data_IF_435690065165
#
_entry.id   IF_435690065165
#
_cell.length_a   1.000
_cell.length_b   1.000
_cell.length_c   1.000
_cell.angle_alpha   90.00
_cell.angle_beta   90.00
_cell.angle_gamma   90.00
#
_symmetry.space_group_name_H-M   'P 1'
#
loop_
_entity.id
_entity.type
_entity.pdbx_description
1 polymer ?
2 non-polymer ?
3 water ?
#
# COMPACT_ATOMS: atom_id res chain seq x y z
N UNK A 5 21.16 14.73 23.30
CA UNK A 5 20.76 16.07 22.81
C UNK A 5 19.49 16.59 23.49
N UNK A 6 19.43 17.90 23.67
CA UNK A 6 18.29 18.55 24.31
C UNK A 6 17.10 18.56 23.34
N UNK A 7 17.42 18.60 22.06
CA UNK A 7 16.43 18.61 20.99
C UNK A 7 16.94 17.77 19.82
N UNK A 8 16.05 16.97 19.25
CA UNK A 8 16.38 16.14 18.12
C UNK A 8 15.22 16.17 17.15
N UNK A 9 15.49 16.59 15.92
CA UNK A 9 14.46 16.67 14.89
C UNK A 9 13.18 17.37 15.39
N UNK A 10 13.35 18.57 15.93
CA UNK A 10 12.25 19.39 16.45
C UNK A 10 11.60 18.89 17.73
N UNK A 11 12.03 17.72 18.22
CA UNK A 11 11.43 17.18 19.44
C UNK A 11 12.28 17.43 20.67
N UNK A 12 11.68 18.13 21.63
CA UNK A 12 12.35 18.45 22.88
C UNK A 12 12.57 17.19 23.69
N UNK A 13 13.77 17.04 24.24
CA UNK A 13 14.13 15.89 25.06
C UNK A 13 12.97 15.16 25.73
N UNK A 14 12.76 13.91 25.33
CA UNK A 14 11.71 13.08 25.91
C UNK A 14 10.24 13.43 25.70
N UNK A 15 9.93 14.24 24.69
CA UNK A 15 8.54 14.60 24.43
C UNK A 15 7.92 13.64 23.43
N UNK A 16 6.60 13.71 23.28
CA UNK A 16 5.89 12.85 22.34
C UNK A 16 6.14 13.25 20.89
N UNK A 17 6.23 12.25 20.02
CA UNK A 17 6.46 12.47 18.59
C UNK A 17 5.25 13.17 17.98
N UNK A 18 4.09 12.92 18.57
CA UNK A 18 2.84 13.47 18.07
C UNK A 18 2.40 14.82 18.60
N UNK A 19 3.21 15.43 19.46
CA UNK A 19 2.85 16.74 20.00
C UNK A 19 2.74 17.76 18.87
N UNK A 20 1.79 18.68 19.02
CA UNK A 20 1.54 19.72 18.01
C UNK A 20 1.66 21.14 18.55
N UNK A 21 2.18 22.03 17.72
CA UNK A 21 2.32 23.43 18.12
C UNK A 21 0.92 23.98 18.33
N UNK A 22 0.77 24.96 19.22
CA UNK A 22 -0.54 25.55 19.49
C UNK A 22 -0.96 26.41 18.30
N UNK A 23 0.03 27.15 17.78
CA UNK A 23 -0.14 28.07 16.66
C UNK A 23 -0.58 27.48 15.32
N UNK A 24 0.09 26.41 14.91
CA UNK A 24 -0.22 25.80 13.62
C UNK A 24 -0.71 24.36 13.70
N UNK A 25 -0.58 23.74 14.87
CA UNK A 25 -1.01 22.37 15.04
C UNK A 25 -0.07 21.39 14.34
N UNK A 26 1.13 21.86 14.03
CA UNK A 26 2.12 21.05 13.34
C UNK A 26 2.97 20.17 14.25
N UNK A 27 3.29 18.98 13.74
CA UNK A 27 4.12 18.04 14.47
C UNK A 27 5.52 18.18 13.91
N UNK A 28 6.49 17.53 14.55
CA UNK A 28 7.88 17.59 14.09
C UNK A 28 7.99 17.13 12.64
N UNK A 29 7.21 16.11 12.29
CA UNK A 29 7.23 15.57 10.94
C UNK A 29 6.72 16.61 9.93
N UNK A 30 5.75 17.43 10.33
CA UNK A 30 5.23 18.48 9.44
C UNK A 30 6.36 19.48 9.18
N UNK A 31 7.05 19.83 10.25
CA UNK A 31 8.14 20.79 10.19
C UNK A 31 9.32 20.27 9.38
N UNK A 32 9.60 18.98 9.49
CA UNK A 32 10.70 18.38 8.74
C UNK A 32 10.38 18.54 7.25
N UNK A 33 9.10 18.39 6.90
CA UNK A 33 8.66 18.52 5.52
C UNK A 33 8.87 19.94 5.01
N UNK A 34 8.39 20.91 5.79
CA UNK A 34 8.51 22.32 5.42
C UNK A 34 9.94 22.83 5.34
N UNK A 35 10.84 22.26 6.15
CA UNK A 35 12.24 22.66 6.15
C UNK A 35 13.09 21.82 5.21
N UNK A 36 12.46 20.85 4.56
CA UNK A 36 13.16 19.96 3.65
C UNK A 36 14.28 19.21 4.38
N UNK A 37 14.00 18.79 5.61
CA UNK A 37 14.98 18.05 6.39
C UNK A 37 14.73 16.56 6.20
N UNK A 38 15.30 16.01 5.13
CA UNK A 38 15.15 14.60 4.80
C UNK A 38 15.57 13.66 5.93
N UNK A 39 16.75 13.91 6.51
CA UNK A 39 17.24 13.08 7.61
C UNK A 39 16.25 13.07 8.79
N UNK A 40 15.81 14.25 9.19
CA UNK A 40 14.87 14.36 10.32
C UNK A 40 13.61 13.54 10.03
N UNK A 41 13.06 13.70 8.84
CA UNK A 41 11.84 12.99 8.43
C UNK A 41 12.04 11.47 8.49
N UNK A 42 13.21 11.03 8.07
CA UNK A 42 13.55 9.61 8.07
C UNK A 42 13.61 9.09 9.52
N UNK A 43 14.31 9.82 10.38
CA UNK A 43 14.45 9.43 11.78
C UNK A 43 13.10 9.42 12.48
N UNK A 44 12.28 10.44 12.23
CA UNK A 44 10.96 10.54 12.84
C UNK A 44 10.08 9.36 12.46
N UNK A 45 10.15 8.94 11.19
CA UNK A 45 9.35 7.80 10.72
C UNK A 45 9.87 6.48 11.31
N UNK A 46 11.17 6.37 11.46
CA UNK A 46 11.76 5.17 12.03
C UNK A 46 11.38 5.07 13.49
N UNK A 47 11.11 6.22 14.11
CA UNK A 47 10.71 6.27 15.51
C UNK A 47 9.18 6.10 15.58
N UNK A 48 8.60 5.72 14.46
CA UNK A 48 7.16 5.49 14.33
C UNK A 48 6.27 6.72 14.50
N UNK A 49 6.68 7.85 13.93
CA UNK A 49 5.88 9.07 14.00
C UNK A 49 4.67 8.85 13.08
N UNK A 50 3.53 9.46 13.42
CA UNK A 50 2.33 9.30 12.61
C UNK A 50 2.39 10.27 11.43
N UNK A 51 2.54 9.71 10.22
CA UNK A 51 2.63 10.52 9.02
C UNK A 51 1.29 11.09 8.57
N UNK A 52 0.21 10.76 9.28
CA UNK A 52 -1.10 11.26 8.88
C UNK A 52 -1.81 12.20 9.85
N UNK A 53 -1.07 12.74 10.83
CA UNK A 53 -1.63 13.67 11.79
C UNK A 53 -1.88 14.98 11.05
N UNK A 54 -3.03 15.61 11.30
CA UNK A 54 -3.40 16.87 10.63
C UNK A 54 -3.07 18.14 11.43
N UNK A 55 -2.60 19.18 10.74
CA UNK A 55 -2.33 20.43 11.42
C UNK A 55 -3.65 21.20 11.46
N UNK A 56 -3.60 22.49 11.79
CA UNK A 56 -4.81 23.29 11.89
C UNK A 56 -5.66 23.38 10.61
N UNK A 57 -5.07 23.12 9.46
CA UNK A 57 -5.83 23.19 8.22
C UNK A 57 -6.12 21.81 7.64
N UNK A 58 -5.79 20.79 8.41
CA UNK A 58 -6.03 19.41 8.00
C UNK A 58 -4.91 18.80 7.17
N UNK A 59 -3.81 19.52 7.02
CA UNK A 59 -2.67 19.05 6.23
C UNK A 59 -1.84 18.02 6.97
N UNK A 60 -1.42 16.97 6.27
CA UNK A 60 -0.56 15.96 6.87
C UNK A 60 0.86 16.33 6.42
N UNK A 61 1.89 15.65 6.94
CA UNK A 61 3.25 15.99 6.50
C UNK A 61 3.43 15.89 4.98
N UNK A 62 2.59 15.07 4.33
CA UNK A 62 2.67 14.93 2.87
C UNK A 62 2.18 16.19 2.14
N UNK A 63 1.11 16.83 2.63
CA UNK A 63 0.63 18.06 1.99
C UNK A 63 1.73 19.09 2.16
N UNK A 64 2.33 19.11 3.33
CA UNK A 64 3.40 20.06 3.67
C UNK A 64 4.64 19.91 2.77
N UNK A 65 5.02 18.67 2.46
CA UNK A 65 6.17 18.41 1.60
C UNK A 65 5.85 18.92 0.19
N UNK A 66 4.62 18.70 -0.26
CA UNK A 66 4.22 19.17 -1.58
C UNK A 66 4.23 20.70 -1.63
N UNK A 67 3.69 21.32 -0.58
CA UNK A 67 3.63 22.79 -0.50
C UNK A 67 4.99 23.46 -0.41
N UNK A 68 5.97 22.76 0.15
CA UNK A 68 7.31 23.28 0.32
C UNK A 68 8.22 22.74 -0.77
N UNK A 69 7.64 21.96 -1.67
CA UNK A 69 8.40 21.35 -2.76
C UNK A 69 9.65 20.65 -2.20
N UNK A 70 9.48 19.91 -1.11
CA UNK A 70 10.59 19.18 -0.49
C UNK A 70 10.66 17.79 -1.09
N UNK A 71 11.37 17.66 -2.21
CA UNK A 71 11.50 16.38 -2.90
C UNK A 71 12.02 15.27 -1.99
N UNK A 72 13.04 15.57 -1.18
CA UNK A 72 13.60 14.58 -0.29
C UNK A 72 12.59 13.97 0.66
N UNK A 73 11.97 14.81 1.48
CA UNK A 73 10.98 14.35 2.43
C UNK A 73 9.78 13.75 1.70
N UNK A 74 9.40 14.33 0.57
CA UNK A 74 8.29 13.83 -0.24
C UNK A 74 8.50 12.36 -0.58
N UNK A 75 9.66 12.03 -1.13
CA UNK A 75 9.98 10.65 -1.49
C UNK A 75 9.89 9.73 -0.28
N UNK A 76 10.50 10.16 0.81
CA UNK A 76 10.50 9.39 2.05
C UNK A 76 9.07 9.11 2.50
N UNK A 77 8.20 10.11 2.39
CA UNK A 77 6.81 9.97 2.81
C UNK A 77 5.98 9.06 1.91
N UNK A 78 6.13 9.18 0.59
CA UNK A 78 5.35 8.31 -0.28
C UNK A 78 5.88 6.88 -0.32
N UNK A 79 7.11 6.68 0.13
CA UNK A 79 7.71 5.34 0.16
C UNK A 79 7.28 4.60 1.43
N UNK A 80 6.82 5.38 2.41
CA UNK A 80 6.34 4.87 3.69
C UNK A 80 4.91 4.35 3.46
N UNK A 81 4.74 3.02 3.56
CA UNK A 81 3.42 2.41 3.33
C UNK A 81 2.26 3.03 4.11
N UNK A 82 2.50 3.35 5.39
CA UNK A 82 1.45 3.92 6.25
C UNK A 82 0.95 5.31 5.85
N UNK A 83 1.69 6.02 5.00
CA UNK A 83 1.27 7.35 4.57
C UNK A 83 0.00 7.28 3.71
N UNK A 84 -1.01 8.06 4.11
CA UNK A 84 -2.26 8.12 3.37
C UNK A 84 -2.02 9.06 2.19
N UNK A 85 -1.82 8.48 1.02
CA UNK A 85 -1.56 9.27 -0.17
C UNK A 85 -2.74 10.15 -0.57
N UNK A 86 -3.93 9.81 -0.09
CA UNK A 86 -5.15 10.55 -0.41
C UNK A 86 -5.69 11.36 0.77
N UNK A 87 -4.84 11.65 1.74
CA UNK A 87 -5.24 12.41 2.91
C UNK A 87 -5.95 13.69 2.48
N UNK A 88 -6.97 14.08 3.24
CA UNK A 88 -7.73 15.27 2.89
C UNK A 88 -7.59 16.40 3.91
N UNK A 89 -7.46 17.62 3.41
CA UNK A 89 -7.38 18.78 4.27
C UNK A 89 -8.83 19.08 4.69
N UNK A 90 -9.04 20.14 5.46
CA UNK A 90 -10.38 20.47 5.91
C UNK A 90 -11.33 20.92 4.81
N UNK A 91 -10.82 21.08 3.59
CA UNK A 91 -11.68 21.45 2.46
C UNK A 91 -11.67 20.29 1.46
N UNK A 92 -11.13 19.16 1.89
CA UNK A 92 -11.07 17.98 1.04
C UNK A 92 -9.84 17.87 0.14
N UNK A 93 -8.98 18.90 0.13
CA UNK A 93 -7.79 18.90 -0.72
C UNK A 93 -6.82 17.76 -0.41
N UNK A 94 -6.43 17.04 -1.45
CA UNK A 94 -5.51 15.91 -1.34
C UNK A 94 -4.13 16.34 -1.85
N UNK A 95 -3.09 15.52 -1.58
CA UNK A 95 -1.75 15.88 -2.04
C UNK A 95 -1.71 16.02 -3.57
N UNK A 96 -2.44 15.16 -4.27
CA UNK A 96 -2.50 15.19 -5.73
C UNK A 96 -3.14 16.47 -6.27
N UNK A 97 -4.30 16.85 -5.70
CA UNK A 97 -4.96 18.07 -6.12
C UNK A 97 -4.02 19.25 -5.84
N UNK A 98 -3.40 19.23 -4.66
CA UNK A 98 -2.47 20.26 -4.26
C UNK A 98 -1.29 20.34 -5.24
N UNK A 99 -0.76 19.18 -5.64
CA UNK A 99 0.36 19.13 -6.59
C UNK A 99 -0.06 19.68 -7.96
N UNK A 100 -1.31 19.46 -8.34
CA UNK A 100 -1.82 19.96 -9.62
C UNK A 100 -1.95 21.48 -9.59
N UNK A 101 -2.42 22.02 -8.47
CA UNK A 101 -2.61 23.45 -8.32
C UNK A 101 -1.31 24.25 -8.25
N UNK A 102 -0.32 23.74 -7.52
CA UNK A 102 0.97 24.42 -7.36
C UNK A 102 1.92 24.20 -8.53
N UNK A 103 1.54 23.27 -9.40
CA UNK A 103 2.34 22.94 -10.58
C UNK A 103 3.70 22.33 -10.23
N UNK A 104 3.70 21.38 -9.30
CA UNK A 104 4.91 20.67 -8.90
C UNK A 104 4.80 19.34 -9.66
N UNK A 105 5.10 19.39 -10.94
CA UNK A 105 4.99 18.23 -11.84
C UNK A 105 5.59 16.91 -11.42
N UNK A 106 6.81 16.94 -10.89
CA UNK A 106 7.46 15.72 -10.47
C UNK A 106 6.67 14.98 -9.41
N UNK A 107 6.06 15.73 -8.49
CA UNK A 107 5.31 15.14 -7.40
C UNK A 107 3.97 14.56 -7.83
N UNK A 108 3.29 15.24 -8.75
CA UNK A 108 2.01 14.75 -9.24
C UNK A 108 2.18 13.36 -9.86
N UNK A 109 3.16 13.22 -10.74
CA UNK A 109 3.43 11.95 -11.39
C UNK A 109 3.86 10.87 -10.40
N UNK A 110 4.73 11.23 -9.46
CA UNK A 110 5.19 10.28 -8.46
C UNK A 110 4.03 9.80 -7.59
N UNK A 111 3.09 10.70 -7.29
CA UNK A 111 1.92 10.33 -6.49
C UNK A 111 1.07 9.35 -7.26
N UNK A 112 0.84 9.64 -8.54
CA UNK A 112 0.05 8.77 -9.40
C UNK A 112 0.71 7.40 -9.55
N UNK A 113 2.03 7.38 -9.72
CA UNK A 113 2.76 6.14 -9.86
C UNK A 113 2.75 5.33 -8.57
N UNK A 114 2.51 6.01 -7.45
CA UNK A 114 2.45 5.36 -6.14
C UNK A 114 1.03 4.95 -5.84
N UNK A 115 0.17 5.09 -6.85
CA UNK A 115 -1.23 4.69 -6.78
C UNK A 115 -2.20 5.61 -6.05
N UNK A 116 -1.88 6.89 -6.01
CA UNK A 116 -2.79 7.85 -5.39
C UNK A 116 -4.06 7.75 -6.24
N UNK A 117 -5.21 7.99 -5.63
CA UNK A 117 -6.46 7.93 -6.38
C UNK A 117 -6.59 9.15 -7.29
N UNK A 118 -6.40 8.95 -8.60
CA UNK A 118 -6.50 10.07 -9.53
C UNK A 118 -7.90 10.69 -9.59
N UNK A 119 -8.93 9.93 -9.24
CA UNK A 119 -10.30 10.45 -9.29
C UNK A 119 -10.92 10.90 -7.97
N UNK A 120 -10.09 11.10 -6.95
CA UNK A 120 -10.59 11.56 -5.67
C UNK A 120 -10.98 13.02 -5.88
N UNK A 121 -11.86 13.55 -5.03
CA UNK A 121 -12.29 14.93 -5.16
C UNK A 121 -12.35 15.66 -3.82
N UNK A 122 -12.24 16.98 -3.86
CA UNK A 122 -12.31 17.77 -2.65
C UNK A 122 -13.78 17.93 -2.27
N UNK A 123 -14.07 18.70 -1.23
CA UNK A 123 -15.45 18.88 -0.78
C UNK A 123 -16.40 19.54 -1.78
N UNK A 124 -15.85 20.17 -2.82
CA UNK A 124 -16.66 20.81 -3.85
C UNK A 124 -16.88 19.87 -5.04
N UNK A 125 -16.46 18.63 -4.89
CA UNK A 125 -16.61 17.65 -5.94
C UNK A 125 -15.55 17.78 -7.02
N UNK A 126 -14.54 18.60 -6.74
CA UNK A 126 -13.44 18.85 -7.68
C UNK A 126 -12.27 17.86 -7.58
N UNK A 127 -11.91 17.28 -8.73
CA UNK A 127 -10.80 16.34 -8.85
C UNK A 127 -9.52 17.10 -9.22
N UNK A 128 -8.39 16.39 -9.22
CA UNK A 128 -7.11 16.99 -9.57
C UNK A 128 -7.16 17.53 -11.01
N UNK A 129 -7.91 16.82 -11.86
CA UNK A 129 -8.06 17.23 -13.26
C UNK A 129 -8.88 18.51 -13.36
N UNK A 130 -9.90 18.65 -12.49
CA UNK A 130 -10.73 19.85 -12.46
C UNK A 130 -9.81 21.02 -12.18
N UNK A 131 -8.94 20.85 -11.19
CA UNK A 131 -8.01 21.90 -10.81
C UNK A 131 -6.94 22.19 -11.85
N UNK A 132 -6.40 21.15 -12.47
CA UNK A 132 -5.38 21.35 -13.50
C UNK A 132 -6.02 22.21 -14.60
N UNK A 133 -7.30 22.00 -14.83
CA UNK A 133 -8.02 22.77 -15.85
C UNK A 133 -8.17 24.21 -15.39
N UNK A 134 -8.59 24.39 -14.13
CA UNK A 134 -8.78 25.73 -13.57
C UNK A 134 -7.52 26.60 -13.60
N UNK A 135 -6.37 26.04 -13.24
CA UNK A 135 -5.12 26.80 -13.24
C UNK A 135 -4.30 26.65 -14.52
N UNK A 136 -4.90 25.98 -15.51
CA UNK A 136 -4.26 25.75 -16.80
C UNK A 136 -2.91 25.04 -16.69
N UNK A 137 -2.87 23.98 -15.88
CA UNK A 137 -1.66 23.20 -15.72
C UNK A 137 -1.70 22.08 -16.78
N UNK A 138 -1.24 22.39 -17.99
CA UNK A 138 -1.24 21.45 -19.10
C UNK A 138 -0.58 20.10 -18.80
N UNK A 139 0.64 20.12 -18.28
CA UNK A 139 1.34 18.87 -17.99
C UNK A 139 0.62 17.98 -17.00
N UNK A 140 0.00 18.59 -15.98
CA UNK A 140 -0.73 17.81 -15.00
C UNK A 140 -1.96 17.16 -15.66
N UNK A 141 -2.65 17.92 -16.51
CA UNK A 141 -3.83 17.42 -17.21
C UNK A 141 -3.48 16.19 -18.06
N UNK A 142 -2.41 16.30 -18.83
CA UNK A 142 -1.96 15.21 -19.69
C UNK A 142 -1.64 13.94 -18.91
N UNK A 143 -0.92 14.07 -17.80
CA UNK A 143 -0.55 12.93 -16.98
C UNK A 143 -1.77 12.31 -16.29
N UNK A 144 -2.65 13.15 -15.74
CA UNK A 144 -3.85 12.65 -15.08
C UNK A 144 -4.72 11.89 -16.08
N UNK A 145 -4.89 12.48 -17.26
CA UNK A 145 -5.69 11.87 -18.31
C UNK A 145 -5.08 10.54 -18.77
N UNK A 146 -3.75 10.48 -18.89
CA UNK A 146 -3.07 9.25 -19.29
C UNK A 146 -3.17 8.19 -18.20
N UNK A 147 -3.50 8.61 -16.98
CA UNK A 147 -3.59 7.70 -15.87
C UNK A 147 -4.97 7.37 -15.29
N UNK A 148 -5.99 7.43 -16.13
CA UNK A 148 -7.32 7.07 -15.64
C UNK A 148 -8.24 8.15 -15.12
N UNK A 149 -7.84 9.41 -15.23
CA UNK A 149 -8.67 10.50 -14.77
C UNK A 149 -9.98 10.58 -15.57
N UNK A 150 -11.10 10.74 -14.86
CA UNK A 150 -12.41 10.85 -15.50
C UNK A 150 -12.52 12.25 -16.11
N UNK A 151 -12.35 12.33 -17.42
CA UNK A 151 -12.39 13.61 -18.12
C UNK A 151 -13.73 14.34 -18.07
N UNK A 152 -14.82 13.60 -17.91
CA UNK A 152 -16.15 14.22 -17.87
C UNK A 152 -16.79 14.29 -16.47
N UNK A 153 -15.99 14.04 -15.44
CA UNK A 153 -16.51 14.07 -14.07
C UNK A 153 -17.08 15.44 -13.77
N UNK A 154 -18.23 15.47 -13.08
CA UNK A 154 -18.87 16.72 -12.73
C UNK A 154 -18.71 16.97 -11.23
N UNK A 155 -18.40 18.21 -10.86
CA UNK A 155 -18.26 18.50 -9.44
C UNK A 155 -19.66 18.74 -8.88
N UNK A 156 -19.76 19.41 -7.73
CA UNK A 156 -21.05 19.67 -7.11
C UNK A 156 -21.93 20.70 -7.84
N UNK A 157 -21.31 21.62 -8.58
CA UNK A 157 -22.03 22.62 -9.34
C UNK A 157 -22.26 22.07 -10.75
N UNK A 158 -22.01 20.76 -10.89
CA UNK A 158 -22.17 20.04 -12.16
C UNK A 158 -21.22 20.51 -13.26
N UNK A 159 -20.09 21.06 -12.84
CA UNK A 159 -19.08 21.56 -13.77
C UNK A 159 -18.03 20.50 -14.08
N UNK A 160 -17.72 20.36 -15.36
CA UNK A 160 -16.71 19.40 -15.78
C UNK A 160 -15.37 20.14 -15.79
N UNK A 161 -14.26 19.41 -15.93
CA UNK A 161 -12.96 20.11 -15.96
C UNK A 161 -12.96 21.09 -17.12
N UNK A 162 -13.50 20.65 -18.26
CA UNK A 162 -13.57 21.50 -19.44
C UNK A 162 -14.35 22.77 -19.11
N UNK A 163 -15.45 22.63 -18.37
CA UNK A 163 -16.24 23.79 -18.00
C UNK A 163 -15.35 24.79 -17.26
N UNK A 164 -14.54 24.27 -16.34
CA UNK A 164 -13.65 25.13 -15.56
C UNK A 164 -12.56 25.77 -16.39
N UNK A 165 -12.01 25.03 -17.35
CA UNK A 165 -10.97 25.57 -18.22
C UNK A 165 -11.59 26.74 -18.99
N UNK A 166 -12.83 26.58 -19.40
CA UNK A 166 -13.57 27.61 -20.14
C UNK A 166 -13.81 28.84 -19.29
N UNK A 167 -14.19 28.61 -18.04
CA UNK A 167 -14.47 29.66 -17.08
C UNK A 167 -13.25 30.51 -16.78
N UNK A 168 -12.12 29.86 -16.53
CA UNK A 168 -10.87 30.53 -16.19
C UNK A 168 -9.99 31.04 -17.34
N UNK A 169 -10.35 30.70 -18.57
CA UNK A 169 -9.55 31.14 -19.70
C UNK A 169 -8.30 30.30 -19.92
N UNK A 170 -8.34 29.05 -19.43
CA UNK A 170 -7.21 28.13 -19.57
C UNK A 170 -7.28 27.51 -20.96
N UNK A 171 -6.86 28.28 -21.96
CA UNK A 171 -6.90 27.84 -23.36
C UNK A 171 -6.18 26.53 -23.67
N UNK A 172 -4.91 26.46 -23.30
CA UNK A 172 -4.11 25.28 -23.57
C UNK A 172 -4.66 24.01 -22.94
N UNK A 173 -5.15 24.10 -21.71
CA UNK A 173 -5.68 22.92 -21.04
C UNK A 173 -7.06 22.51 -21.56
N UNK A 174 -7.83 23.47 -22.06
CA UNK A 174 -9.14 23.14 -22.62
C UNK A 174 -8.88 22.36 -23.92
N UNK A 175 -7.77 22.70 -24.58
CA UNK A 175 -7.34 22.05 -25.81
C UNK A 175 -6.96 20.58 -25.52
N UNK A 176 -6.22 20.37 -24.42
CA UNK A 176 -5.83 19.03 -24.02
C UNK A 176 -7.07 18.18 -23.75
N UNK A 177 -8.05 18.76 -23.06
CA UNK A 177 -9.27 18.05 -22.76
C UNK A 177 -10.00 17.68 -24.04
N UNK A 178 -9.96 18.57 -25.03
CA UNK A 178 -10.61 18.32 -26.31
C UNK A 178 -9.83 17.28 -27.12
N UNK A 179 -8.51 17.25 -26.97
CA UNK A 179 -7.70 16.25 -27.67
C UNK A 179 -8.02 14.88 -27.10
N UNK A 180 -8.60 14.88 -25.90
CA UNK A 180 -8.98 13.65 -25.23
C UNK A 180 -10.48 13.42 -25.40
N UNK A 181 -11.07 14.20 -26.29
CA UNK A 181 -12.49 14.12 -26.59
C UNK A 181 -13.42 14.28 -25.39
N UNK A 182 -13.13 15.25 -24.53
CA UNK A 182 -13.96 15.51 -23.36
C UNK A 182 -15.31 15.99 -23.91
N UNK A 183 -16.40 15.65 -23.21
CA UNK A 183 -17.74 16.02 -23.63
C UNK A 183 -17.99 17.52 -23.38
N UNK A 184 -18.03 18.29 -24.45
CA UNK A 184 -18.24 19.74 -24.33
C UNK A 184 -19.71 20.11 -24.23
N UNK A 185 -20.60 19.11 -24.19
CA UNK A 185 -22.03 19.35 -24.10
C UNK A 185 -22.59 19.24 -22.68
N UNK A 186 -21.78 18.77 -21.74
CA UNK A 186 -22.23 18.66 -20.36
C UNK A 186 -22.26 20.05 -19.73
N UNK A 187 -23.44 20.45 -19.25
CA UNK A 187 -23.66 21.76 -18.63
C UNK A 187 -23.61 21.75 -17.11
N UNK A 188 -23.43 22.93 -16.51
CA UNK A 188 -23.40 23.04 -15.06
C UNK A 188 -24.84 23.11 -14.52
N UNK A 189 -24.99 23.42 -13.24
CA UNK A 189 -26.32 23.48 -12.64
C UNK A 189 -27.20 24.59 -13.25
N UNK A 190 -26.57 25.59 -13.87
CA UNK A 190 -27.31 26.69 -14.48
C UNK A 190 -27.59 26.40 -15.96
N UNK A 191 -27.29 25.17 -16.37
CA UNK A 191 -27.50 24.73 -17.75
C UNK A 191 -26.63 25.45 -18.77
N UNK A 192 -25.48 25.95 -18.32
CA UNK A 192 -24.54 26.62 -19.21
C UNK A 192 -23.50 25.64 -19.73
N UNK A 193 -23.16 25.77 -20.99
CA UNK A 193 -22.14 24.90 -21.58
C UNK A 193 -20.82 25.62 -21.36
N UNK A 194 -19.70 24.89 -21.50
CA UNK A 194 -18.38 25.51 -21.33
C UNK A 194 -18.29 26.74 -22.24
N UNK A 195 -18.97 26.63 -23.38
CA UNK A 195 -19.01 27.72 -24.37
C UNK A 195 -19.77 28.93 -23.83
N UNK A 196 -20.83 28.67 -23.08
CA UNK A 196 -21.63 29.75 -22.50
C UNK A 196 -20.88 30.48 -21.40
N UNK A 197 -20.16 29.75 -20.57
CA UNK A 197 -19.41 30.40 -19.50
C UNK A 197 -18.18 31.10 -20.06
N UNK A 198 -17.63 30.56 -21.16
CA UNK A 198 -16.46 31.15 -21.80
C UNK A 198 -16.83 32.49 -22.43
N UNK A 199 -18.03 32.56 -23.01
CA UNK A 199 -18.49 33.80 -23.63
C UNK A 199 -18.82 34.83 -22.55
N UNK A 200 -19.49 34.37 -21.50
CA UNK A 200 -19.85 35.21 -20.38
C UNK A 200 -18.65 35.86 -19.71
N UNK A 201 -17.55 35.12 -19.62
CA UNK A 201 -16.33 35.64 -18.99
C UNK A 201 -15.31 36.18 -20.00
N UNK A 202 -15.76 36.34 -21.24
CA UNK A 202 -14.95 36.88 -22.32
C UNK A 202 -13.70 36.14 -22.77
N UNK A 203 -13.80 34.81 -22.90
CA UNK A 203 -12.68 34.02 -23.36
C UNK A 203 -13.07 33.55 -24.75
N UNK A 204 -13.14 34.51 -25.68
CA UNK A 204 -13.53 34.26 -27.05
C UNK A 204 -12.68 33.23 -27.75
N UNK A 205 -11.42 33.13 -27.34
CA UNK A 205 -10.53 32.15 -27.95
C UNK A 205 -11.01 30.74 -27.62
N UNK A 206 -11.52 30.55 -26.39
CA UNK A 206 -12.01 29.24 -25.97
C UNK A 206 -13.38 28.95 -26.59
N UNK A 207 -14.19 29.99 -26.76
CA UNK A 207 -15.51 29.84 -27.38
C UNK A 207 -15.28 29.31 -28.80
N UNK A 208 -14.31 29.89 -29.49
CA UNK A 208 -13.98 29.47 -30.83
C UNK A 208 -13.51 28.02 -30.84
N UNK A 209 -12.64 27.68 -29.90
CA UNK A 209 -12.10 26.33 -29.80
C UNK A 209 -13.23 25.31 -29.63
N UNK A 210 -14.18 25.63 -28.74
CA UNK A 210 -15.32 24.77 -28.48
C UNK A 210 -16.21 24.61 -29.71
N UNK A 211 -16.34 25.68 -30.50
CA UNK A 211 -17.19 25.63 -31.69
C UNK A 211 -16.54 24.97 -32.92
N UNK A 212 -15.22 24.92 -32.96
CA UNK A 212 -14.55 24.35 -34.13
C UNK A 212 -13.62 23.16 -33.88
N UNK A 213 -12.82 23.27 -32.84
CA UNK A 213 -11.84 22.25 -32.53
C UNK A 213 -12.26 20.81 -32.31
N UNK A 214 -11.52 19.92 -32.97
CA UNK A 214 -11.68 18.47 -32.87
C UNK A 214 -13.14 17.99 -32.82
N UNK A 215 -13.96 18.45 -33.76
CA UNK A 215 -15.36 18.05 -33.82
C UNK A 215 -15.55 16.72 -34.55
N UNK A 216 -16.80 16.26 -34.61
CA UNK A 216 -17.13 15.00 -35.26
C UNK A 216 -17.21 15.12 -36.78
N UNK A 217 -16.06 14.98 -37.45
CA UNK A 217 -15.95 15.08 -38.90
C UNK A 217 -16.47 16.43 -39.41
N UNK A 218 -16.98 17.24 -38.49
CA UNK A 218 -17.51 18.55 -38.81
C UNK A 218 -16.58 19.71 -38.46
N UNK A 219 -15.39 19.42 -37.87
CA UNK A 219 -14.48 20.52 -37.54
C UNK A 219 -13.76 21.08 -38.76
N UNK B 5 33.73 -27.54 10.63
CA UNK B 5 32.92 -26.37 10.15
C UNK B 5 33.01 -26.22 8.63
N UNK B 6 32.19 -25.33 8.09
CA UNK B 6 32.16 -25.08 6.65
C UNK B 6 32.04 -23.57 6.38
N UNK B 7 32.57 -23.13 5.25
CA UNK B 7 32.51 -21.71 4.88
C UNK B 7 31.36 -21.45 3.92
N UNK B 8 30.33 -20.76 4.40
CA UNK B 8 29.16 -20.43 3.60
C UNK B 8 29.54 -19.62 2.37
N UNK B 9 28.71 -19.68 1.34
CA UNK B 9 28.98 -18.94 0.11
C UNK B 9 29.27 -17.47 0.41
N UNK B 10 28.40 -16.88 1.23
CA UNK B 10 28.52 -15.47 1.59
C UNK B 10 29.89 -15.12 2.17
N UNK B 11 30.29 -15.84 3.21
CA UNK B 11 31.58 -15.60 3.85
C UNK B 11 32.73 -15.96 2.89
N UNK B 12 32.59 -17.11 2.25
CA UNK B 12 33.58 -17.61 1.31
C UNK B 12 33.96 -16.59 0.23
N UNK B 13 32.98 -15.86 -0.26
CA UNK B 13 33.24 -14.87 -1.31
C UNK B 13 33.52 -13.46 -0.80
N UNK B 14 34.07 -13.36 0.41
CA UNK B 14 34.40 -12.06 0.98
C UNK B 14 33.39 -11.43 1.92
N UNK B 15 32.18 -11.98 1.97
CA UNK B 15 31.12 -11.46 2.84
C UNK B 15 30.63 -10.10 2.34
N UNK B 16 30.53 -9.97 1.02
CA UNK B 16 30.03 -8.75 0.39
C UNK B 16 28.58 -9.05 0.03
N UNK B 17 27.73 -8.03 0.05
CA UNK B 17 26.32 -8.21 -0.27
C UNK B 17 26.03 -8.12 -1.77
N UNK B 18 26.94 -7.53 -2.54
CA UNK B 18 26.72 -7.38 -3.97
C UNK B 18 27.53 -8.33 -4.85
N UNK B 19 28.53 -8.98 -4.26
CA UNK B 19 29.41 -9.90 -5.00
C UNK B 19 28.93 -11.36 -5.11
N UNK B 20 27.64 -11.61 -4.93
CA UNK B 20 27.17 -12.99 -4.99
C UNK B 20 25.67 -13.24 -5.27
N UNK B 21 25.39 -14.01 -6.33
CA UNK B 21 24.03 -14.36 -6.75
C UNK B 21 24.14 -15.52 -7.74
N UNK B 22 24.73 -16.63 -7.30
CA UNK B 22 24.91 -17.77 -8.18
C UNK B 22 24.01 -18.98 -7.91
N UNK B 23 24.33 -19.78 -6.89
CA UNK B 23 23.51 -20.96 -6.62
C UNK B 23 22.31 -20.69 -5.72
N UNK B 24 22.14 -19.42 -5.36
CA UNK B 24 21.02 -19.02 -4.52
C UNK B 24 20.22 -17.95 -5.24
N UNK B 25 20.91 -17.20 -6.10
CA UNK B 25 20.25 -16.14 -6.85
C UNK B 25 19.87 -14.98 -5.95
N UNK B 26 20.40 -14.98 -4.74
CA UNK B 26 20.11 -13.93 -3.77
C UNK B 26 20.82 -12.60 -4.08
N UNK B 27 20.04 -11.53 -4.13
CA UNK B 27 20.58 -10.21 -4.40
C UNK B 27 21.08 -9.57 -3.10
N UNK B 28 21.65 -8.37 -3.21
CA UNK B 28 22.17 -7.66 -2.05
C UNK B 28 21.08 -7.55 -1.00
N UNK B 29 19.88 -7.18 -1.45
CA UNK B 29 18.75 -7.03 -0.55
C UNK B 29 18.37 -8.36 0.12
N UNK B 30 18.47 -9.46 -0.63
CA UNK B 30 18.16 -10.77 -0.06
C UNK B 30 19.14 -11.06 1.07
N UNK B 31 20.42 -10.80 0.82
CA UNK B 31 21.48 -11.05 1.80
C UNK B 31 21.40 -10.16 3.04
N UNK B 32 21.00 -8.91 2.85
CA UNK B 32 20.87 -7.99 3.98
C UNK B 32 19.80 -8.55 4.91
N UNK B 33 18.71 -9.05 4.32
CA UNK B 33 17.62 -9.63 5.08
C UNK B 33 18.08 -10.89 5.80
N UNK B 34 18.68 -11.80 5.03
CA UNK B 34 19.18 -13.05 5.60
C UNK B 34 20.17 -12.82 6.73
N UNK B 35 20.98 -11.77 6.61
CA UNK B 35 21.99 -11.49 7.62
C UNK B 35 21.66 -10.33 8.55
N UNK B 36 20.37 -10.04 8.66
CA UNK B 36 19.88 -8.97 9.53
C UNK B 36 20.62 -7.64 9.43
N UNK B 37 20.94 -7.22 8.21
CA UNK B 37 21.64 -5.95 8.00
C UNK B 37 20.62 -4.86 7.75
N UNK B 38 20.14 -4.24 8.82
CA UNK B 38 19.12 -3.18 8.75
C UNK B 38 19.51 -1.96 7.91
N UNK B 39 20.63 -1.33 8.26
CA UNK B 39 21.08 -0.13 7.53
C UNK B 39 21.31 -0.43 6.06
N UNK B 40 21.90 -1.59 5.79
CA UNK B 40 22.15 -1.99 4.42
C UNK B 40 20.82 -2.04 3.69
N UNK B 41 19.83 -2.66 4.31
CA UNK B 41 18.50 -2.78 3.71
C UNK B 41 17.92 -1.41 3.38
N UNK B 42 18.05 -0.48 4.31
CA UNK B 42 17.55 0.88 4.11
C UNK B 42 18.29 1.54 2.95
N UNK B 43 19.61 1.45 3.00
CA UNK B 43 20.47 2.03 1.96
C UNK B 43 20.10 1.54 0.56
N UNK B 44 19.94 0.23 0.41
CA UNK B 44 19.58 -0.39 -0.86
C UNK B 44 18.21 0.08 -1.38
N UNK B 45 17.23 0.17 -0.49
CA UNK B 45 15.90 0.61 -0.89
C UNK B 45 15.90 2.06 -1.34
N UNK B 46 16.58 2.91 -0.59
CA UNK B 46 16.65 4.33 -0.91
C UNK B 46 17.44 4.54 -2.21
N UNK B 47 18.10 3.48 -2.66
CA UNK B 47 18.88 3.54 -3.90
C UNK B 47 18.02 2.96 -5.02
N UNK B 48 16.73 2.78 -4.74
CA UNK B 48 15.76 2.25 -5.69
C UNK B 48 15.88 0.76 -5.98
N UNK B 49 16.39 0.01 -5.02
CA UNK B 49 16.54 -1.44 -5.19
C UNK B 49 15.13 -2.05 -5.30
N UNK B 50 15.00 -3.07 -6.14
CA UNK B 50 13.73 -3.75 -6.34
C UNK B 50 13.46 -4.63 -5.12
N UNK B 51 12.42 -4.31 -4.37
CA UNK B 51 12.07 -5.05 -3.17
C UNK B 51 11.45 -6.43 -3.46
N UNK B 52 11.03 -6.64 -4.70
CA UNK B 52 10.39 -7.90 -5.07
C UNK B 52 11.16 -8.86 -5.96
N UNK B 53 12.47 -8.67 -6.08
CA UNK B 53 13.29 -9.55 -6.91
C UNK B 53 13.29 -10.96 -6.30
N UNK B 54 13.21 -11.98 -7.16
CA UNK B 54 13.17 -13.36 -6.69
C UNK B 54 14.50 -14.11 -6.79
N UNK B 55 14.83 -14.89 -5.77
CA UNK B 55 16.05 -15.68 -5.82
C UNK B 55 15.70 -16.98 -6.55
N UNK B 56 16.61 -17.95 -6.56
CA UNK B 56 16.38 -19.21 -7.26
C UNK B 56 15.09 -19.95 -6.89
N UNK B 57 14.64 -19.78 -5.65
CA UNK B 57 13.43 -20.46 -5.19
C UNK B 57 12.19 -19.58 -5.22
N UNK B 58 12.32 -18.39 -5.82
CA UNK B 58 11.20 -17.47 -5.91
C UNK B 58 11.00 -16.60 -4.67
N UNK B 59 11.93 -16.70 -3.72
CA UNK B 59 11.85 -15.91 -2.49
C UNK B 59 12.25 -14.46 -2.72
N UNK B 60 11.51 -13.53 -2.12
CA UNK B 60 11.84 -12.10 -2.21
C UNK B 60 12.59 -11.82 -0.91
N UNK B 61 13.20 -10.64 -0.79
CA UNK B 61 13.92 -10.36 0.47
C UNK B 61 13.02 -10.45 1.70
N UNK B 62 11.71 -10.25 1.51
CA UNK B 62 10.73 -10.33 2.59
C UNK B 62 10.60 -11.80 3.06
N UNK B 63 10.60 -12.73 2.11
CA UNK B 63 10.55 -14.15 2.47
C UNK B 63 11.81 -14.41 3.29
N UNK B 64 12.93 -13.88 2.81
CA UNK B 64 14.22 -14.03 3.48
C UNK B 64 14.19 -13.46 4.90
N UNK B 65 13.59 -12.29 5.06
CA UNK B 65 13.51 -11.64 6.37
C UNK B 65 12.75 -12.50 7.37
N UNK B 66 11.66 -13.12 6.92
CA UNK B 66 10.84 -13.99 7.77
C UNK B 66 11.61 -15.26 8.14
N UNK B 67 12.21 -15.92 7.15
CA UNK B 67 12.97 -17.15 7.40
C UNK B 67 14.17 -16.92 8.30
N UNK B 68 14.71 -15.70 8.30
CA UNK B 68 15.87 -15.39 9.13
C UNK B 68 15.47 -14.73 10.45
N UNK B 69 14.19 -14.41 10.56
CA UNK B 69 13.66 -13.74 11.74
C UNK B 69 14.41 -12.44 11.97
N UNK B 70 14.72 -11.77 10.86
CA UNK B 70 15.42 -10.49 10.88
C UNK B 70 14.36 -9.42 11.08
N UNK B 71 14.00 -9.15 12.33
CA UNK B 71 12.98 -8.16 12.63
C UNK B 71 13.28 -6.77 12.06
N UNK B 72 14.53 -6.33 12.22
CA UNK B 72 14.91 -5.03 11.71
C UNK B 72 14.61 -4.90 10.22
N UNK B 73 15.21 -5.77 9.41
CA UNK B 73 14.99 -5.72 7.97
C UNK B 73 13.54 -6.00 7.60
N UNK B 74 12.86 -6.87 8.35
CA UNK B 74 11.46 -7.19 8.10
C UNK B 74 10.61 -5.92 8.18
N UNK B 75 10.76 -5.16 9.26
CA UNK B 75 10.01 -3.92 9.44
C UNK B 75 10.32 -2.91 8.34
N UNK B 76 11.58 -2.89 7.91
CA UNK B 76 12.01 -1.98 6.85
C UNK B 76 11.32 -2.34 5.53
N UNK B 77 11.20 -3.64 5.25
CA UNK B 77 10.56 -4.10 4.02
C UNK B 77 9.04 -3.89 4.03
N UNK B 78 8.37 -4.20 5.13
CA UNK B 78 6.93 -4.00 5.15
C UNK B 78 6.53 -2.54 5.26
N UNK B 79 7.45 -1.70 5.76
CA UNK B 79 7.15 -0.27 5.87
C UNK B 79 7.35 0.40 4.52
N UNK B 80 7.99 -0.32 3.61
CA UNK B 80 8.27 0.17 2.26
C UNK B 80 7.04 -0.16 1.39
N UNK B 81 6.36 0.88 0.91
CA UNK B 81 5.14 0.72 0.11
C UNK B 81 5.22 -0.25 -1.07
N UNK B 82 6.30 -0.18 -1.84
CA UNK B 82 6.50 -1.01 -3.01
C UNK B 82 6.60 -2.51 -2.77
N UNK B 83 6.92 -2.90 -1.53
CA UNK B 83 7.05 -4.30 -1.20
C UNK B 83 5.73 -5.06 -1.36
N UNK B 84 5.78 -6.17 -2.09
CA UNK B 84 4.62 -7.02 -2.32
C UNK B 84 4.49 -7.96 -1.12
N UNK B 85 3.54 -7.68 -0.24
CA UNK B 85 3.34 -8.49 0.96
C UNK B 85 2.82 -9.90 0.67
N UNK B 86 2.31 -10.11 -0.53
CA UNK B 86 1.76 -11.40 -0.96
C UNK B 86 2.63 -12.12 -2.00
N UNK B 87 3.90 -11.72 -2.10
CA UNK B 87 4.82 -12.34 -3.06
C UNK B 87 4.81 -13.85 -2.88
N UNK B 88 4.89 -14.58 -3.98
CA UNK B 88 4.85 -16.05 -3.94
C UNK B 88 6.14 -16.72 -4.38
N UNK B 89 6.55 -17.74 -3.64
CA UNK B 89 7.73 -18.50 -3.99
C UNK B 89 7.32 -19.40 -5.15
N UNK B 90 8.24 -20.21 -5.65
CA UNK B 90 7.92 -21.08 -6.77
C UNK B 90 6.96 -22.23 -6.41
N UNK B 91 6.57 -22.30 -5.14
CA UNK B 91 5.61 -23.30 -4.68
C UNK B 91 4.34 -22.60 -4.14
N UNK B 92 4.29 -21.29 -4.38
CA UNK B 92 3.14 -20.50 -3.94
C UNK B 92 3.22 -19.95 -2.53
N UNK B 93 4.30 -20.27 -1.82
CA UNK B 93 4.45 -19.81 -0.43
C UNK B 93 4.59 -18.29 -0.32
N UNK B 94 3.77 -17.71 0.55
CA UNK B 94 3.75 -16.27 0.80
C UNK B 94 4.47 -15.95 2.11
N UNK B 95 4.79 -14.67 2.34
CA UNK B 95 5.46 -14.30 3.59
C UNK B 95 4.59 -14.65 4.79
N UNK B 96 3.28 -14.49 4.63
CA UNK B 96 2.33 -14.81 5.70
C UNK B 96 2.33 -16.30 6.03
N UNK B 97 2.32 -17.15 5.01
CA UNK B 97 2.31 -18.59 5.24
C UNK B 97 3.62 -19.00 5.91
N UNK B 98 4.70 -18.35 5.49
CA UNK B 98 6.02 -18.64 6.04
C UNK B 98 6.04 -18.24 7.52
N UNK B 99 5.44 -17.11 7.85
CA UNK B 99 5.40 -16.65 9.23
C UNK B 99 4.56 -17.60 10.10
N UNK B 100 3.49 -18.14 9.55
CA UNK B 100 2.61 -19.07 10.27
C UNK B 100 3.33 -20.40 10.53
N UNK B 101 4.09 -20.84 9.53
CA UNK B 101 4.83 -22.09 9.61
C UNK B 101 6.01 -22.05 10.57
N UNK B 102 6.80 -20.97 10.48
CA UNK B 102 7.99 -20.83 11.31
C UNK B 102 7.73 -20.32 12.73
N UNK B 103 6.53 -19.79 12.96
CA UNK B 103 6.15 -19.28 14.27
C UNK B 103 6.91 -18.04 14.75
N UNK B 104 6.88 -16.99 13.93
CA UNK B 104 7.50 -15.71 14.28
C UNK B 104 6.31 -14.78 14.53
N UNK B 105 5.55 -15.09 15.58
CA UNK B 105 4.34 -14.36 15.97
C UNK B 105 4.28 -12.88 15.59
N UNK B 106 5.30 -12.12 15.99
CA UNK B 106 5.32 -10.70 15.68
C UNK B 106 5.11 -10.40 14.21
N UNK B 107 5.84 -11.09 13.36
CA UNK B 107 5.74 -10.88 11.92
C UNK B 107 4.39 -11.19 11.30
N UNK B 108 3.81 -12.33 11.67
CA UNK B 108 2.50 -12.69 11.13
C UNK B 108 1.51 -11.56 11.38
N UNK B 109 1.48 -11.06 12.62
CA UNK B 109 0.57 -9.99 13.00
C UNK B 109 0.84 -8.69 12.23
N UNK B 110 2.11 -8.33 12.09
CA UNK B 110 2.46 -7.11 11.37
C UNK B 110 2.06 -7.23 9.90
N UNK B 111 2.27 -8.41 9.33
CA UNK B 111 1.92 -8.66 7.93
C UNK B 111 0.43 -8.43 7.75
N UNK B 112 -0.36 -8.97 8.68
CA UNK B 112 -1.80 -8.84 8.64
C UNK B 112 -2.23 -7.38 8.83
N UNK B 113 -1.66 -6.70 9.81
CA UNK B 113 -2.01 -5.29 10.05
C UNK B 113 -1.63 -4.41 8.86
N UNK B 114 -0.63 -4.84 8.09
CA UNK B 114 -0.18 -4.09 6.91
C UNK B 114 -1.03 -4.44 5.69
N UNK B 115 -2.04 -5.28 5.92
CA UNK B 115 -3.00 -5.70 4.90
C UNK B 115 -2.65 -6.86 3.97
N UNK B 116 -1.80 -7.78 4.45
CA UNK B 116 -1.44 -8.95 3.64
C UNK B 116 -2.76 -9.72 3.48
N UNK B 117 -2.93 -10.41 2.36
CA UNK B 117 -4.14 -11.19 2.11
C UNK B 117 -4.14 -12.45 2.98
N UNK B 118 -5.01 -12.45 3.99
CA UNK B 118 -5.14 -13.54 4.94
C UNK B 118 -5.59 -14.87 4.32
N UNK B 119 -6.30 -14.78 3.18
CA UNK B 119 -6.80 -15.98 2.52
C UNK B 119 -6.09 -16.47 1.28
N UNK B 120 -4.90 -15.94 1.01
CA UNK B 120 -4.15 -16.40 -0.16
C UNK B 120 -3.74 -17.84 0.14
N UNK B 121 -3.51 -18.63 -0.90
CA UNK B 121 -3.12 -20.02 -0.70
C UNK B 121 -1.92 -20.37 -1.56
N UNK B 122 -1.12 -21.34 -1.11
CA UNK B 122 0.05 -21.74 -1.90
C UNK B 122 -0.44 -22.64 -3.05
N UNK B 123 0.49 -23.29 -3.74
CA UNK B 123 0.08 -24.11 -4.87
C UNK B 123 -0.76 -25.33 -4.48
N UNK B 124 -0.70 -25.72 -3.21
CA UNK B 124 -1.47 -26.88 -2.73
C UNK B 124 -2.86 -26.44 -2.25
N UNK B 125 -3.14 -25.16 -2.34
CA UNK B 125 -4.44 -24.66 -1.90
C UNK B 125 -4.46 -24.41 -0.40
N UNK B 126 -3.29 -24.43 0.24
CA UNK B 126 -3.18 -24.20 1.68
C UNK B 126 -2.97 -22.74 2.03
N UNK B 127 -3.83 -22.24 2.91
CA UNK B 127 -3.78 -20.87 3.40
C UNK B 127 -2.84 -20.85 4.62
N UNK B 128 -2.59 -19.64 5.15
CA UNK B 128 -1.74 -19.51 6.33
C UNK B 128 -2.39 -20.25 7.48
N UNK B 129 -3.73 -20.24 7.52
CA UNK B 129 -4.44 -20.93 8.58
C UNK B 129 -4.27 -22.46 8.48
N UNK B 130 -4.22 -22.98 7.25
CA UNK B 130 -4.03 -24.42 7.07
C UNK B 130 -2.67 -24.79 7.66
N UNK B 131 -1.67 -23.98 7.36
CA UNK B 131 -0.32 -24.23 7.88
C UNK B 131 -0.21 -24.04 9.39
N UNK B 132 -0.94 -23.07 9.93
CA UNK B 132 -0.93 -22.84 11.38
C UNK B 132 -1.50 -24.08 12.06
N UNK B 133 -2.52 -24.67 11.44
CA UNK B 133 -3.16 -25.88 11.95
C UNK B 133 -2.22 -27.07 11.87
N UNK B 134 -1.53 -27.18 10.74
CA UNK B 134 -0.58 -28.28 10.54
C UNK B 134 0.59 -28.26 11.53
N UNK B 135 1.18 -27.09 11.78
CA UNK B 135 2.30 -26.98 12.72
C UNK B 135 1.86 -26.64 14.14
N UNK B 136 0.55 -26.56 14.34
CA UNK B 136 -0.03 -26.25 15.65
C UNK B 136 0.46 -24.90 16.19
N UNK B 137 0.47 -23.88 15.31
CA UNK B 137 0.87 -22.54 15.73
C UNK B 137 -0.39 -21.85 16.26
N UNK B 138 -0.72 -22.13 17.53
CA UNK B 138 -1.91 -21.58 18.16
C UNK B 138 -2.10 -20.07 18.00
N UNK B 139 -1.07 -19.31 18.35
CA UNK B 139 -1.14 -17.86 18.26
C UNK B 139 -1.49 -17.36 16.88
N UNK B 140 -0.86 -17.94 15.86
CA UNK B 140 -1.12 -17.54 14.48
C UNK B 140 -2.57 -17.85 14.10
N UNK B 141 -3.09 -19.00 14.53
CA UNK B 141 -4.46 -19.38 14.22
C UNK B 141 -5.42 -18.35 14.80
N UNK B 142 -5.19 -17.96 16.05
CA UNK B 142 -6.04 -16.97 16.72
C UNK B 142 -6.06 -15.64 15.98
N UNK B 143 -4.88 -15.14 15.61
CA UNK B 143 -4.75 -13.88 14.89
C UNK B 143 -5.39 -13.93 13.50
N UNK B 144 -5.12 -14.98 12.74
CA UNK B 144 -5.68 -15.16 11.40
C UNK B 144 -7.22 -15.17 11.45
N UNK B 145 -7.78 -15.96 12.35
CA UNK B 145 -9.23 -16.04 12.51
C UNK B 145 -9.83 -14.69 12.90
N UNK B 146 -9.19 -14.00 13.84
CA UNK B 146 -9.65 -12.70 14.29
C UNK B 146 -9.61 -11.69 13.14
N UNK B 147 -8.81 -11.98 12.12
CA UNK B 147 -8.67 -11.07 11.00
C UNK B 147 -9.26 -11.55 9.68
N UNK B 148 -10.35 -12.31 9.76
CA UNK B 148 -11.03 -12.77 8.56
C UNK B 148 -10.63 -14.04 7.82
N UNK B 149 -9.72 -14.84 8.36
CA UNK B 149 -9.32 -16.08 7.69
C UNK B 149 -10.53 -17.01 7.58
N UNK B 150 -10.69 -17.64 6.42
CA UNK B 150 -11.81 -18.57 6.20
C UNK B 150 -11.50 -19.87 6.95
N UNK B 151 -12.20 -20.05 8.07
CA UNK B 151 -12.01 -21.21 8.92
C UNK B 151 -12.32 -22.55 8.26
N UNK B 152 -13.22 -22.55 7.26
CA UNK B 152 -13.61 -23.80 6.60
C UNK B 152 -13.02 -24.00 5.22
N UNK B 153 -12.03 -23.20 4.84
CA UNK B 153 -11.42 -23.32 3.52
C UNK B 153 -10.81 -24.70 3.27
N UNK B 154 -11.04 -25.24 2.09
CA UNK B 154 -10.51 -26.54 1.74
C UNK B 154 -9.37 -26.36 0.75
N UNK B 155 -8.29 -27.10 0.94
CA UNK B 155 -7.17 -26.99 0.01
C UNK B 155 -7.44 -27.91 -1.17
N UNK B 156 -6.44 -28.12 -2.02
CA UNK B 156 -6.62 -28.98 -3.19
C UNK B 156 -6.99 -30.43 -2.87
N UNK B 157 -6.64 -30.92 -1.68
CA UNK B 157 -7.00 -32.30 -1.31
C UNK B 157 -8.32 -32.26 -0.52
N UNK B 158 -9.01 -31.12 -0.60
CA UNK B 158 -10.28 -30.92 0.09
C UNK B 158 -10.17 -30.96 1.61
N UNK B 159 -8.99 -30.67 2.13
CA UNK B 159 -8.73 -30.68 3.56
C UNK B 159 -8.93 -29.30 4.17
N UNK B 160 -9.63 -29.24 5.29
CA UNK B 160 -9.86 -27.97 5.98
C UNK B 160 -8.76 -27.82 7.04
N UNK B 161 -8.61 -26.61 7.60
CA UNK B 161 -7.57 -26.44 8.63
C UNK B 161 -7.78 -27.44 9.77
N UNK B 162 -9.05 -27.67 10.11
CA UNK B 162 -9.38 -28.60 11.19
C UNK B 162 -8.92 -30.01 10.83
N UNK B 163 -9.11 -30.38 9.57
CA UNK B 163 -8.71 -31.71 9.12
C UNK B 163 -7.19 -31.87 9.33
N UNK B 164 -6.43 -30.85 8.92
CA UNK B 164 -4.98 -30.88 9.06
C UNK B 164 -4.56 -30.92 10.53
N UNK B 165 -5.27 -30.18 11.37
CA UNK B 165 -4.96 -30.16 12.79
C UNK B 165 -5.16 -31.58 13.35
N UNK B 166 -6.25 -32.23 12.93
CA UNK B 166 -6.57 -33.59 13.37
C UNK B 166 -5.56 -34.60 12.82
N UNK B 167 -5.11 -34.37 11.59
CA UNK B 167 -4.14 -35.25 10.96
C UNK B 167 -2.79 -35.21 11.66
N UNK B 168 -2.31 -33.99 11.95
CA UNK B 168 -1.01 -33.79 12.59
C UNK B 168 -0.97 -33.86 14.11
N UNK B 169 -2.13 -33.98 14.76
CA UNK B 169 -2.15 -34.05 16.21
C UNK B 169 -1.93 -32.69 16.87
N UNK B 170 -2.46 -31.64 16.26
CA UNK B 170 -2.33 -30.28 16.77
C UNK B 170 -3.54 -29.97 17.66
N UNK B 171 -3.55 -30.57 18.84
CA UNK B 171 -4.65 -30.41 19.79
C UNK B 171 -5.05 -28.96 20.08
N UNK B 172 -4.10 -28.19 20.58
CA UNK B 172 -4.32 -26.79 20.92
C UNK B 172 -4.94 -25.97 19.80
N UNK B 173 -4.47 -26.15 18.56
CA UNK B 173 -5.00 -25.39 17.43
C UNK B 173 -6.36 -25.93 16.96
N UNK B 174 -6.61 -27.23 17.13
CA UNK B 174 -7.90 -27.80 16.76
C UNK B 174 -8.95 -27.23 17.71
N UNK B 175 -8.56 -27.03 18.97
CA UNK B 175 -9.48 -26.46 19.95
C UNK B 175 -9.85 -25.05 19.54
N UNK B 176 -8.87 -24.26 19.11
CA UNK B 176 -9.14 -22.89 18.66
C UNK B 176 -10.15 -22.91 17.50
N UNK B 177 -9.92 -23.81 16.53
CA UNK B 177 -10.82 -23.93 15.38
C UNK B 177 -12.22 -24.34 15.82
N UNK B 178 -12.30 -25.28 16.75
CA UNK B 178 -13.58 -25.74 17.27
C UNK B 178 -14.29 -24.64 18.04
N UNK B 179 -13.52 -23.81 18.75
CA UNK B 179 -14.11 -22.69 19.50
C UNK B 179 -14.65 -21.63 18.55
N UNK B 180 -14.14 -21.63 17.32
CA UNK B 180 -14.57 -20.68 16.30
C UNK B 180 -15.63 -21.29 15.42
N UNK B 181 -16.14 -22.43 15.88
CA UNK B 181 -17.20 -23.16 15.19
C UNK B 181 -16.84 -23.63 13.78
N UNK B 182 -15.64 -24.18 13.64
CA UNK B 182 -15.20 -24.70 12.36
C UNK B 182 -16.05 -25.95 12.10
N UNK B 183 -16.43 -26.15 10.84
CA UNK B 183 -17.26 -27.30 10.44
C UNK B 183 -16.49 -28.61 10.57
N UNK B 184 -16.91 -29.46 11.52
CA UNK B 184 -16.26 -30.75 11.74
C UNK B 184 -16.66 -31.84 10.75
N UNK B 185 -17.68 -31.58 9.95
CA UNK B 185 -18.17 -32.57 9.01
C UNK B 185 -17.65 -32.46 7.58
N UNK B 186 -16.82 -31.45 7.31
CA UNK B 186 -16.26 -31.30 5.97
C UNK B 186 -15.17 -32.35 5.78
N UNK B 187 -15.39 -33.29 4.87
CA UNK B 187 -14.44 -34.36 4.61
C UNK B 187 -13.43 -34.04 3.51
N UNK B 188 -12.31 -34.77 3.50
CA UNK B 188 -11.28 -34.58 2.49
C UNK B 188 -11.65 -35.32 1.20
N UNK B 189 -10.72 -35.40 0.25
CA UNK B 189 -10.99 -36.06 -1.03
C UNK B 189 -11.31 -37.56 -0.88
N UNK B 190 -11.03 -38.13 0.29
CA UNK B 190 -11.27 -39.55 0.55
C UNK B 190 -12.47 -39.76 1.49
N UNK B 191 -13.33 -38.75 1.59
CA UNK B 191 -14.51 -38.82 2.45
C UNK B 191 -14.18 -39.04 3.91
N UNK B 192 -12.98 -38.64 4.31
CA UNK B 192 -12.54 -38.77 5.70
C UNK B 192 -12.85 -37.52 6.49
N UNK B 193 -13.41 -37.72 7.68
CA UNK B 193 -13.73 -36.62 8.58
C UNK B 193 -12.50 -36.34 9.43
N UNK B 194 -12.40 -35.12 9.98
CA UNK B 194 -11.22 -34.84 10.81
C UNK B 194 -11.10 -35.92 11.88
N UNK B 195 -12.24 -36.39 12.37
CA UNK B 195 -12.28 -37.44 13.39
C UNK B 195 -11.71 -38.75 12.88
N UNK B 196 -12.03 -39.06 11.62
CA UNK B 196 -11.54 -40.30 11.01
C UNK B 196 -10.03 -40.30 10.86
N UNK B 197 -9.48 -39.20 10.34
CA UNK B 197 -8.03 -39.11 10.16
C UNK B 197 -7.29 -39.10 11.50
N UNK B 198 -7.95 -38.58 12.53
CA UNK B 198 -7.37 -38.53 13.86
C UNK B 198 -7.32 -39.95 14.42
N UNK B 199 -8.36 -40.73 14.15
CA UNK B 199 -8.43 -42.12 14.61
C UNK B 199 -7.42 -42.98 13.86
N UNK B 200 -7.31 -42.73 12.55
CA UNK B 200 -6.38 -43.46 11.69
C UNK B 200 -4.93 -43.24 12.11
N UNK B 201 -4.60 -42.02 12.50
CA UNK B 201 -3.24 -41.68 12.90
C UNK B 201 -3.02 -41.77 14.42
N UNK B 202 -4.01 -42.33 15.11
CA UNK B 202 -3.95 -42.54 16.55
C UNK B 202 -3.79 -41.32 17.46
N UNK B 203 -4.46 -40.23 17.11
CA UNK B 203 -4.43 -39.02 17.93
C UNK B 203 -5.69 -39.07 18.79
N UNK B 204 -5.62 -39.89 19.83
CA UNK B 204 -6.71 -40.13 20.75
C UNK B 204 -7.23 -38.90 21.46
N UNK B 205 -6.33 -38.03 21.88
CA UNK B 205 -6.72 -36.80 22.56
C UNK B 205 -7.58 -35.95 21.64
N UNK B 206 -7.24 -35.94 20.35
CA UNK B 206 -7.99 -35.17 19.37
C UNK B 206 -9.38 -35.75 19.18
N UNK B 207 -9.46 -37.07 19.04
CA UNK B 207 -10.76 -37.72 18.87
C UNK B 207 -11.63 -37.40 20.09
N UNK B 208 -11.02 -37.43 21.27
CA UNK B 208 -11.70 -37.12 22.51
C UNK B 208 -12.22 -35.69 22.43
N UNK B 209 -11.34 -34.77 22.03
CA UNK B 209 -11.69 -33.37 21.90
C UNK B 209 -12.86 -33.17 20.94
N UNK B 210 -12.76 -33.77 19.77
CA UNK B 210 -13.83 -33.65 18.78
C UNK B 210 -15.16 -34.08 19.38
N UNK B 211 -15.19 -35.25 20.02
CA UNK B 211 -16.43 -35.72 20.62
C UNK B 211 -16.94 -34.77 21.70
N UNK B 212 -16.02 -34.14 22.42
CA UNK B 212 -16.35 -33.20 23.50
C UNK B 212 -17.28 -32.07 23.07
N UNK B 213 -17.12 -31.58 21.85
CA UNK B 213 -17.95 -30.49 21.34
C UNK B 213 -19.29 -30.95 20.75
X LIG C 1 17.17 -8.22 14.55
X LIG C 1 18.58 -8.64 14.66
X LIG C 1 16.29 -9.40 14.71
X LIG C 1 16.87 -7.22 15.61
X LIG C 1 16.94 -7.60 13.23
X LIG D 1 -3.03 -40.02 3.98
X LIG D 1 -1.87 -40.90 3.75
X LIG D 1 -3.70 -40.40 5.22
X LIG D 1 -2.56 -38.62 4.08
X LIG D 1 -3.96 -40.13 2.84
#
# INVERSE_FOLDING_TARGET
GDAPAVISDFIYQGASLHNQTDRTGETALHLAARYSRSDAAKRLLEASADANIQDNMGRTPLHAAVSADAQGVFQILIRNRATDLDARMHDGTTPLILAARLAVEGMLEDLINSHADVNAVDDLGKSALHWAAAVNNVDAAVVLLKNGANKDMQNNREETPLFLAAREGSYETAKVLLDHFANRDITDHMDRLPRDIAQERMHHDIVRLLDEYNLVRSPQLHG
GDAPAVISDFIYQGASLHNQTDRTGETALHLAARYSRSDAAKRLLEASADANIQDNMGRTPLHAAVSADAQGVFQILIRNRATDLDARMHDGTTPLILAARLAVEGMLEDLINSHADVNAVDDLGKSALHWAAAVNNVDAAVVLLKNGANKDMQNNREETPLFLAAREGSYETAKVLLDHFANRDITDHMDRLPRDIAQERMHHDIVRLLDEYNLVRSPQLHG
SO4 S O1 O2 O3 O4
SO4 S O1 O2 O3 O4
#
